data_IF_775068442485
#
_entry.id   IF_775068442485
#
_cell.length_a   1.000
_cell.length_b   1.000
_cell.length_c   1.000
_cell.angle_alpha   90.00
_cell.angle_beta   90.00
_cell.angle_gamma   90.00
#
_symmetry.space_group_name_H-M   'P 1'
#
loop_
_entity.id
_entity.type
_entity.pdbx_description
1 polymer ?
#
# COMPACT_ATOMS: atom_id res chain seq x y z
N UNK A 1 9.35 -13.88 -24.44
CA UNK A 1 9.43 -12.40 -23.52
C UNK A 1 7.89 -12.17 -22.74
N UNK A 2 7.30 -12.89 -21.90
CA UNK A 2 5.94 -12.65 -21.90
C UNK A 2 6.01 -12.87 -20.47
N UNK A 3 6.61 -13.56 -19.79
CA UNK A 3 6.61 -14.27 -18.40
C UNK A 3 6.60 -13.00 -17.15
N UNK A 4 7.51 -12.19 -17.87
CA UNK A 4 7.46 -11.17 -16.44
C UNK A 4 6.37 -10.10 -16.11
N UNK A 5 5.77 -9.68 -17.25
CA UNK A 5 4.30 -8.99 -17.02
C UNK A 5 3.15 -9.01 -16.39
N UNK A 6 3.09 -10.79 -16.21
CA UNK A 6 2.51 -11.74 -15.68
C UNK A 6 2.84 -11.36 -14.04
N UNK A 7 3.54 -11.45 -13.55
CA UNK A 7 3.99 -11.30 -12.23
C UNK A 7 3.46 -9.94 -11.57
N UNK A 8 4.08 -8.35 -12.17
CA UNK A 8 3.73 -7.81 -11.88
C UNK A 8 2.27 -7.61 -11.25
N UNK A 9 1.49 -7.76 -12.44
CA UNK A 9 0.27 -7.48 -12.50
C UNK A 9 -0.70 -8.33 -11.23
N UNK A 10 -0.14 -9.47 -11.20
CA UNK A 10 -0.54 -10.95 -9.91
C UNK A 10 -0.15 -9.48 -8.31
N UNK A 11 0.43 -9.24 -8.25
CA UNK A 11 0.78 -8.78 -7.04
C UNK A 11 -0.03 -7.57 -6.67
N UNK A 12 -0.40 -6.69 -8.03
CA UNK A 12 -1.43 -5.87 -7.69
C UNK A 12 -2.89 -5.97 -6.98
N UNK A 13 -3.40 -7.32 -7.58
CA UNK A 13 -4.93 -7.82 -7.24
C UNK A 13 -4.60 -9.07 -5.79
N UNK A 14 -3.86 -9.63 -5.12
CA UNK A 14 -3.65 -9.96 -4.61
C UNK A 14 -3.49 -9.37 -3.09
N UNK A 15 -5.23 -9.50 -2.01
CA UNK A 15 -5.53 -8.64 -0.94
C UNK A 15 -4.13 -8.70 0.21
N UNK A 16 -3.88 -7.25 0.32
CA UNK A 16 -2.96 -6.90 1.14
C UNK A 16 -3.40 -7.07 2.72
N UNK A 17 -2.89 -8.50 3.19
CA UNK A 17 -3.07 -8.54 4.58
C UNK A 17 -2.81 -7.69 5.95
N UNK A 18 -1.48 -7.37 5.89
CA UNK A 18 -1.05 -6.33 6.85
C UNK A 18 -0.23 -5.52 6.19
N UNK A 19 0.13 -4.17 6.63
CA UNK A 19 1.18 -3.73 6.27
C UNK A 19 1.70 -3.17 8.02
N UNK A 20 3.17 -3.34 7.98
CA UNK A 20 3.64 -3.00 9.10
C UNK A 20 5.27 -2.09 8.75
N UNK A 21 5.03 -1.24 9.61
CA UNK A 21 5.95 -0.21 9.59
C UNK A 21 7.14 -0.42 10.92
N UNK A 22 7.87 -0.89 10.43
CA UNK A 22 9.57 -1.23 12.04
C UNK A 22 10.55 -0.35 11.57
N UNK A 23 10.01 1.16 12.47
CA UNK A 23 11.33 1.97 12.69
C UNK A 23 11.85 1.93 12.98
N UNK A 24 12.56 1.45 14.03
CA UNK A 24 13.91 0.55 14.63
C UNK A 24 14.45 -0.10 13.59
N UNK A 25 13.83 -1.08 12.73
CA UNK A 25 14.74 -1.82 11.77
C UNK A 25 14.64 -1.14 10.09
N UNK A 26 14.50 0.33 10.01
CA UNK A 26 14.32 1.38 8.98
C UNK A 26 12.93 0.50 8.09
N UNK A 27 12.49 -0.30 7.92
CA UNK A 27 11.71 -1.05 7.71
C UNK A 27 10.12 -1.08 7.30
N UNK A 28 9.17 -1.29 6.42
CA UNK A 28 7.99 -1.47 6.11
C UNK A 28 7.83 -2.85 5.24
N UNK A 29 6.81 -3.72 5.86
CA UNK A 29 7.04 -5.31 5.90
C UNK A 29 5.42 -5.24 5.10
N UNK A 30 4.83 -5.30 4.11
CA UNK A 30 3.40 -5.38 3.36
C UNK A 30 3.70 -6.91 3.39
N UNK A 31 2.58 -7.47 3.99
CA UNK A 31 2.47 -9.39 3.80
C UNK A 31 0.96 -9.03 2.67
N UNK A 32 1.26 -9.67 1.40
CA UNK A 32 0.05 -9.93 1.16
C UNK A 32 -0.21 -11.44 1.36
N UNK A 33 -1.42 -12.04 0.99
CA UNK A 33 -2.38 -13.34 1.42
C UNK A 33 -2.64 -13.32 -0.04
N UNK A 34 -2.49 -14.44 -0.71
CA UNK A 34 -2.59 -14.70 -1.95
C UNK A 34 -3.68 -16.56 -1.64
N UNK A 35 -4.04 -16.68 -2.83
CA UNK A 35 -4.12 -18.24 -2.70
C UNK A 35 -3.06 -19.17 -2.80
N UNK A 36 -2.28 -18.72 -3.54
CA UNK A 36 -0.86 -19.70 -3.74
C UNK A 36 0.08 -19.58 -2.58
N UNK A 37 0.09 -18.57 -1.59
CA UNK A 37 0.55 -18.60 -0.34
C UNK A 37 0.72 -16.83 -0.34
N UNK A 38 1.73 -16.62 1.07
CA UNK A 38 1.94 -15.51 1.32
C UNK A 38 3.36 -15.11 1.05
N UNK A 39 2.89 -13.52 0.22
CA UNK A 39 4.05 -12.79 0.03
C UNK A 39 4.50 -11.53 0.61
N UNK A 40 5.64 -11.40 0.84
CA UNK A 40 6.63 -10.28 2.00
C UNK A 40 7.23 -9.59 0.51
N UNK A 41 6.44 -8.08 0.86
CA UNK A 41 7.07 -7.13 0.49
C UNK A 41 7.81 -6.71 1.46
N UNK A 42 9.36 -6.52 1.61
CA UNK A 42 10.08 -5.57 2.03
C UNK A 42 11.07 -4.13 1.65
N UNK A 43 10.57 -2.89 2.00
CA UNK A 43 11.30 -1.89 1.40
C UNK A 43 11.82 -1.10 2.80
N UNK A 44 12.69 -0.23 2.20
CA UNK A 44 13.00 0.61 3.63
C UNK A 44 12.28 2.11 3.55
N UNK A 45 12.41 2.49 5.33
CA UNK A 45 11.29 3.84 5.39
C UNK A 45 11.81 4.71 4.62
N UNK A 46 12.97 4.63 4.27
CA UNK A 46 13.60 5.99 3.31
C UNK A 46 13.59 6.29 2.23
N UNK A 47 13.17 5.37 1.60
CA UNK A 47 12.66 5.08 0.31
C UNK A 47 10.95 5.41 -0.07
N UNK A 48 10.55 5.80 1.07
CA UNK A 48 8.92 6.40 0.89
C UNK A 48 9.11 7.78 0.90
N UNK A 49 8.90 7.98 -0.08
CA UNK A 49 8.85 9.77 -0.26
C UNK A 49 7.30 9.95 0.37
N UNK A 50 6.04 9.73 -0.05
CA UNK A 50 5.09 10.09 0.99
C UNK A 50 3.57 9.03 0.74
N UNK A 51 2.31 9.30 1.33
CA UNK A 51 1.72 8.63 1.25
C UNK A 51 0.19 9.40 0.48
N UNK A 52 0.00 8.73 -0.61
CA UNK A 52 -1.15 9.13 -1.48
C UNK A 52 -2.80 8.67 -1.36
N UNK A 53 -3.45 9.07 -1.45
CA UNK A 53 -4.96 8.45 -1.11
C UNK A 53 -5.43 8.10 -2.74
N UNK A 54 -5.95 6.81 -3.13
CA UNK A 54 -6.22 6.85 -4.67
C UNK A 54 -7.68 6.98 -4.43
N UNK A 55 -8.42 7.21 -5.31
CA UNK A 55 -9.64 7.61 -5.32
C UNK A 55 -10.64 6.65 -6.81
N UNK A 56 -11.57 5.87 -6.13
CA UNK A 56 -12.14 4.88 -7.53
C UNK A 56 -13.46 5.42 -7.74
N UNK A 57 -13.55 6.17 -8.52
CA UNK A 57 -15.48 6.04 -8.42
C UNK A 57 -16.16 5.07 -8.88
N UNK A 58 -17.84 4.56 -8.34
CA UNK A 58 -18.59 3.66 -8.74
C UNK A 58 -19.19 4.58 -9.22
N UNK A 59 -20.71 3.48 -9.69
CA UNK A 59 -22.20 3.77 -10.19
C UNK A 59 -22.36 4.85 -9.11
N UNK A 60 -22.38 4.39 -8.23
CA UNK A 60 -23.10 5.55 -6.91
C UNK A 60 -22.39 5.85 -5.39
N UNK A 61 -20.99 5.57 -5.89
CA UNK A 61 -20.29 5.85 -4.77
C UNK A 61 -18.58 6.40 -5.25
N UNK A 62 -18.16 7.26 -3.98
CA UNK A 62 -16.16 6.93 -4.16
C UNK A 62 -16.25 5.94 -3.39
N UNK A 63 -14.90 4.96 -3.25
CA UNK A 63 -13.96 4.60 -2.78
C UNK A 63 -12.67 4.96 -2.70
N UNK A 64 -12.01 5.05 -1.88
CA UNK A 64 -10.52 5.08 -1.40
C UNK A 64 -9.52 4.72 -0.72
N UNK A 65 -8.34 4.09 -1.20
CA UNK A 65 -7.62 3.37 -0.54
C UNK A 65 -6.37 4.00 -0.40
N UNK A 66 -5.50 4.08 0.82
CA UNK A 66 -4.16 4.57 0.84
C UNK A 66 -2.97 4.04 0.11
N UNK A 67 -2.06 4.52 -0.60
CA UNK A 67 -1.08 4.14 -1.00
C UNK A 67 0.17 4.40 -0.67
N UNK A 68 1.60 3.55 -0.29
CA UNK A 68 2.73 4.21 -0.18
C UNK A 68 3.35 4.74 -1.34
N UNK A 69 3.90 5.70 -1.60
CA UNK A 69 4.59 6.32 -3.25
C UNK A 69 6.11 6.02 -2.53
N UNK A 70 6.99 5.25 -3.30
CA UNK A 70 8.55 4.96 -2.86
C UNK A 70 9.11 6.39 -3.95
N UNK A 71 9.93 6.37 -3.81
CA UNK A 71 11.25 7.81 -4.30
C UNK A 71 11.27 7.00 -5.98
N UNK A 72 11.21 5.79 -5.92
CA UNK A 72 10.85 5.32 -7.57
C UNK A 72 9.79 5.35 -8.21
N UNK A 73 8.83 6.09 -7.53
CA UNK A 73 7.45 6.02 -8.41
C UNK A 73 6.48 4.95 -8.37
N UNK A 74 7.17 3.95 -7.52
CA UNK A 74 6.31 2.82 -7.48
C UNK A 74 5.31 3.02 -6.54
N UNK A 75 4.42 2.96 -6.39
CA UNK A 75 2.85 3.03 -5.74
C UNK A 75 2.27 1.62 -5.10
N UNK A 76 2.25 1.32 -4.01
CA UNK A 76 2.01 0.38 -2.91
C UNK A 76 0.98 0.09 -2.48
N UNK A 77 -0.26 -0.45 -2.64
CA UNK A 77 -1.61 0.11 -1.73
C UNK A 77 -1.64 -0.56 -0.49
N UNK A 78 -1.37 0.15 0.48
CA UNK A 78 -1.94 -0.33 2.23
C UNK A 78 -2.50 -1.14 2.62
N UNK A 79 -3.86 -0.81 2.11
CA UNK A 79 -5.19 -2.25 1.86
C UNK A 79 -5.48 -1.98 0.45
N UNK A 80 -5.87 -3.35 0.55
CA UNK A 80 -6.56 -3.42 -0.52
C UNK A 80 -7.60 -3.58 -1.10
N UNK A 81 -8.47 -3.33 -0.16
CA UNK A 81 -9.98 -2.91 -0.37
C UNK A 81 -10.08 -1.18 -0.27
N UNK A 82 -10.98 -0.66 -1.30
CA UNK A 82 -11.74 0.32 -1.11
C UNK A 82 -12.58 0.52 -0.03
N UNK A 83 -12.17 1.89 0.61
CA UNK A 83 -13.39 2.06 1.89
C UNK A 83 -13.85 3.50 1.80
N UNK A 84 -14.50 3.86 2.71
CA UNK A 84 -14.81 5.49 2.42
C UNK A 84 -13.52 6.43 2.84
N UNK A 85 -13.96 7.48 2.40
CA UNK A 85 -12.85 8.65 2.26
C UNK A 85 -12.18 8.77 4.32
N UNK A 86 -13.00 9.15 4.96
CA UNK A 86 -12.62 9.88 6.32
C UNK A 86 -11.55 8.85 7.08
N UNK A 87 -12.16 7.34 6.74
CA UNK A 87 -11.11 6.07 7.42
C UNK A 87 -9.56 6.23 6.83
N UNK A 88 -9.82 6.67 5.06
CA UNK A 88 -8.62 6.35 4.85
C UNK A 88 -7.98 7.54 5.15
N UNK A 89 -8.23 8.57 5.01
CA UNK A 89 -7.57 10.28 5.94
C UNK A 89 -7.14 9.83 7.08
N UNK A 90 -8.01 9.44 7.96
CA UNK A 90 -7.39 9.02 9.67
C UNK A 90 -6.41 8.06 9.46
N UNK A 91 -6.32 6.89 8.74
CA UNK A 91 -5.44 5.99 8.80
C UNK A 91 -3.94 6.84 8.07
N UNK A 92 -3.87 7.76 7.19
CA UNK A 92 -2.91 8.02 6.49
C UNK A 92 -2.24 9.49 7.49
N UNK A 93 -3.15 10.20 8.05
CA UNK A 93 -2.69 10.64 9.41
C UNK A 93 -2.16 10.47 10.52
N UNK A 94 -2.32 9.32 10.60
CA UNK A 94 -1.87 8.24 11.92
C UNK A 94 -0.94 7.70 11.05
N UNK A 95 -0.76 7.22 10.19
CA UNK A 95 0.52 6.41 9.64
C UNK A 95 2.17 7.65 9.70
N UNK A 96 1.22 8.89 8.91
CA UNK A 96 2.28 10.29 9.08
C UNK A 96 2.72 10.95 9.85
N UNK A 97 2.01 11.21 11.05
CA UNK A 97 2.26 11.30 12.73
C UNK A 97 3.09 10.36 13.51
N UNK A 98 2.82 8.84 13.03
CA UNK A 98 3.75 7.62 13.34
C UNK A 98 5.33 7.94 12.86
N UNK A 99 5.44 8.01 11.54
CA UNK A 99 6.45 8.17 11.11
C UNK A 99 7.22 9.50 11.20
N UNK A 100 6.76 10.66 11.26
CA UNK A 100 6.99 12.01 10.92
C UNK A 100 7.40 12.51 10.13
N UNK A 101 6.38 12.02 9.45
CA UNK A 101 6.40 12.83 7.75
C UNK A 101 5.92 13.51 7.81
N UNK A 102 6.11 15.19 7.52
CA UNK A 102 5.14 15.81 7.41
C UNK A 102 4.61 16.29 5.92
#
# INVERSE_FOLDING_TARGET
>A
MLIFMAIGAFLATSPVSKCTFYKSLNQVCIERKGWRGQTIIEEPLETILRFDIQEKQFKYAKLYRAVIVLQSDKEIPINSEYTNEQSIRYAVSRINSFLKYQ
#
